data_IF_966895047016
#
_entry.id   IF_966895047016
#
_cell.length_a   1.000
_cell.length_b   1.000
_cell.length_c   1.000
_cell.angle_alpha   90.00
_cell.angle_beta   90.00
_cell.angle_gamma   90.00
#
_symmetry.space_group_name_H-M   'P 1'
#
loop_
_entity.id
_entity.type
_entity.pdbx_description
1 polymer ?
#
# COMPACT_ATOMS: atom_id res chain seq x y z
N UNK A 1 -19.81 21.39 5.79
CA UNK A 1 -19.71 21.42 7.52
C UNK A 1 -18.86 20.45 7.90
N UNK A 2 -17.81 20.16 7.32
CA UNK A 2 -16.76 18.82 7.49
C UNK A 2 -14.82 19.04 7.77
N UNK A 3 -15.22 20.21 8.00
CA UNK A 3 -13.26 20.52 8.31
C UNK A 3 -13.41 21.08 9.57
N UNK A 4 -14.49 21.54 10.13
CA UNK A 4 -14.17 21.77 11.66
C UNK A 4 -14.14 20.72 12.97
N UNK A 5 -14.78 19.44 12.41
CA UNK A 5 -14.89 18.50 13.28
C UNK A 5 -13.57 17.59 13.61
N UNK A 6 -12.22 17.96 12.21
CA UNK A 6 -10.60 17.31 12.35
C UNK A 6 -9.92 18.39 13.37
N UNK A 7 -10.62 19.63 13.67
CA UNK A 7 -9.44 20.56 14.31
C UNK A 7 -10.30 20.20 16.00
N UNK A 8 -11.12 19.81 16.10
CA UNK A 8 -11.56 19.74 17.82
C UNK A 8 -11.19 18.55 18.00
N UNK A 9 -11.36 17.27 17.29
CA UNK A 9 -9.80 16.26 17.60
C UNK A 9 -8.28 16.60 17.58
N UNK A 10 -8.35 17.52 16.78
CA UNK A 10 -6.60 17.89 16.77
C UNK A 10 -5.99 18.86 18.48
N UNK A 11 -7.22 19.48 18.79
CA UNK A 11 -6.82 20.05 19.97
C UNK A 11 -6.60 19.01 21.04
N UNK A 12 -8.09 18.13 20.96
CA UNK A 12 -7.64 17.17 22.18
C UNK A 12 -6.63 16.58 22.01
N UNK A 13 -5.93 15.85 20.74
CA UNK A 13 -4.91 14.69 20.98
C UNK A 13 -3.44 15.46 21.12
N UNK A 14 -3.80 17.25 21.23
CA UNK A 14 -2.37 17.85 21.91
C UNK A 14 -2.19 17.96 22.91
N UNK A 15 -3.10 17.62 23.99
CA UNK A 15 -3.14 17.91 25.04
C UNK A 15 -2.66 15.97 25.89
N UNK A 16 -2.98 15.18 24.73
CA UNK A 16 -2.59 13.47 25.33
C UNK A 16 -1.24 13.47 24.67
N UNK A 17 -1.02 14.47 23.72
CA UNK A 17 0.36 14.45 23.29
C UNK A 17 1.42 14.12 23.96
N UNK A 18 1.06 15.37 25.00
CA UNK A 18 2.14 16.00 26.34
C UNK A 18 1.80 15.19 27.31
N UNK A 19 0.40 14.41 27.64
CA UNK A 19 1.14 13.35 28.76
C UNK A 19 1.49 11.74 27.91
N UNK A 20 1.72 11.78 26.72
CA UNK A 20 2.42 10.80 25.93
C UNK A 20 4.17 10.93 26.68
N UNK A 21 4.47 11.71 26.14
CA UNK A 21 6.01 12.50 26.44
C UNK A 21 6.43 11.77 28.03
N UNK A 22 5.70 11.46 29.11
CA UNK A 22 6.31 10.77 29.99
C UNK A 22 6.10 9.38 30.13
N UNK A 23 5.33 9.03 29.85
CA UNK A 23 5.55 7.50 29.54
C UNK A 23 6.00 6.79 28.31
N UNK A 24 7.83 6.30 28.77
CA UNK A 24 8.47 5.74 28.19
C UNK A 24 8.21 5.12 26.98
N UNK A 25 8.13 5.00 25.90
CA UNK A 25 8.23 4.70 24.38
C UNK A 25 9.01 2.99 24.76
N UNK A 26 8.21 2.30 25.02
CA UNK A 26 8.76 0.94 25.14
C UNK A 26 9.62 0.14 24.68
N UNK A 27 10.69 1.05 26.03
CA UNK A 27 12.38 0.56 25.86
C UNK A 27 12.46 -1.19 26.18
N UNK A 28 13.16 -1.41 25.27
CA UNK A 28 13.80 -3.49 25.52
C UNK A 28 14.50 -2.46 26.79
N UNK A 29 15.24 -3.92 27.55
CA UNK A 29 16.35 -3.87 28.65
C UNK A 29 17.32 -2.88 28.78
N UNK A 30 17.66 -2.65 27.14
CA UNK A 30 18.91 -1.81 26.30
C UNK A 30 18.61 -0.63 26.35
N UNK A 31 17.08 0.41 26.62
CA UNK A 31 16.86 1.80 26.88
C UNK A 31 16.35 1.73 25.12
N UNK A 32 15.97 0.81 23.85
CA UNK A 32 15.89 0.98 22.49
C UNK A 32 14.04 0.70 22.61
N UNK A 33 13.23 1.67 21.90
CA UNK A 33 12.32 2.01 21.37
C UNK A 33 11.94 0.98 20.52
N UNK A 34 10.90 -0.29 20.75
CA UNK A 34 10.74 -1.04 19.96
C UNK A 34 9.81 -0.87 18.79
N UNK A 35 9.37 0.54 18.56
CA UNK A 35 8.51 1.13 17.41
C UNK A 35 9.35 2.01 16.77
N UNK A 36 10.43 2.69 17.05
CA UNK A 36 11.21 3.49 16.29
C UNK A 36 12.62 2.90 15.76
N UNK A 37 13.23 1.95 16.91
CA UNK A 37 14.87 1.94 16.94
C UNK A 37 14.85 0.70 15.44
N UNK A 38 16.03 0.61 14.91
CA UNK A 38 16.47 0.20 13.65
C UNK A 38 17.69 -0.76 14.32
N UNK A 39 17.30 -1.75 14.58
CA UNK A 39 18.58 -2.28 15.09
C UNK A 39 19.73 -2.96 14.00
N UNK A 40 20.47 -2.30 13.24
CA UNK A 40 21.61 -2.24 12.47
C UNK A 40 21.04 -2.69 11.86
N UNK A 41 22.02 -3.09 10.70
CA UNK A 41 22.36 -3.74 9.69
C UNK A 41 21.78 -5.28 9.49
N UNK A 42 21.45 -5.97 10.17
CA UNK A 42 21.47 -7.33 10.22
C UNK A 42 21.16 -7.60 11.97
N UNK A 43 20.33 -8.39 12.12
CA UNK A 43 19.56 -8.63 13.32
C UNK A 43 19.51 -10.71 12.83
N UNK A 44 19.75 -11.51 13.43
CA UNK A 44 20.08 -13.00 13.39
C UNK A 44 18.72 -13.25 14.58
N UNK A 45 17.53 -13.65 14.35
CA UNK A 45 16.54 -13.97 15.85
C UNK A 45 16.12 -14.79 15.43
N UNK A 46 15.86 -15.81 16.05
CA UNK A 46 15.19 -17.26 16.09
C UNK A 46 13.48 -16.85 15.45
N UNK A 47 12.89 -15.76 16.40
CA UNK A 47 11.57 -15.35 15.81
C UNK A 47 11.39 -13.09 15.87
N UNK A 48 10.68 -12.70 15.34
CA UNK A 48 10.50 -11.65 15.46
C UNK A 48 10.26 -11.23 16.54
N UNK A 49 9.78 -11.63 18.09
CA UNK A 49 9.26 -11.26 18.72
C UNK A 49 10.66 -11.33 20.04
N UNK A 50 11.39 -11.62 19.65
CA UNK A 50 13.11 -12.02 20.25
C UNK A 50 13.98 -10.62 19.86
N UNK A 51 13.75 -9.80 18.53
CA UNK A 51 14.24 -8.47 18.41
C UNK A 51 14.63 -8.12 19.52
N UNK A 52 15.98 -7.37 19.41
CA UNK A 52 16.10 -6.45 20.42
C UNK A 52 15.94 -5.03 19.14
N UNK A 53 14.62 -4.26 19.62
CA UNK A 53 14.22 -3.04 18.91
C UNK A 53 12.90 -3.31 17.93
N UNK A 54 13.37 -2.96 16.72
CA UNK A 54 12.24 -3.00 15.77
C UNK A 54 12.82 -4.63 15.20
N UNK A 55 11.76 -4.92 14.49
CA UNK A 55 12.09 -5.97 14.08
C UNK A 55 12.37 -5.60 12.48
N UNK A 56 12.12 -4.41 12.05
CA UNK A 56 12.28 -3.82 10.78
C UNK A 56 13.61 -3.60 10.81
N UNK A 57 14.86 -4.34 10.25
CA UNK A 57 16.39 -4.11 10.16
C UNK A 57 16.83 -3.33 9.25
N UNK A 58 17.91 -2.83 8.62
CA UNK A 58 18.42 -1.90 7.67
C UNK A 58 18.79 -2.41 6.43
N UNK A 59 18.88 -3.77 6.39
CA UNK A 59 19.02 -5.17 4.96
C UNK A 59 17.14 -5.15 4.30
N UNK A 60 16.44 -5.22 5.69
CA UNK A 60 15.05 -5.31 5.07
C UNK A 60 14.55 -4.37 4.54
N UNK A 61 14.60 -3.41 5.25
CA UNK A 61 14.21 -1.94 4.63
C UNK A 61 14.98 -1.70 3.20
N UNK A 62 16.27 -1.75 3.28
CA UNK A 62 16.90 -1.98 1.43
C UNK A 62 16.38 -3.12 0.88
N UNK A 63 16.15 -4.01 1.35
CA UNK A 63 15.32 -5.31 0.35
C UNK A 63 14.10 -4.73 0.15
N UNK A 64 13.19 -4.24 0.67
CA UNK A 64 11.89 -3.79 0.51
C UNK A 64 11.75 -2.71 -0.50
N UNK A 65 13.30 -1.23 -0.45
CA UNK A 65 13.19 -0.38 -1.25
C UNK A 65 13.74 -1.29 -2.79
N UNK A 66 14.28 -2.26 -2.95
CA UNK A 66 14.86 -2.99 -3.97
C UNK A 66 13.50 -3.50 -4.77
N UNK A 67 12.99 -3.96 -3.98
CA UNK A 67 11.41 -4.87 -4.62
C UNK A 67 10.29 -3.50 -4.89
N UNK A 68 10.62 -2.66 -4.27
CA UNK A 68 9.45 -1.51 -4.93
C UNK A 68 9.92 -0.52 -6.13
N UNK A 69 11.16 -0.56 -5.92
CA UNK A 69 11.78 0.06 -7.17
C UNK A 69 11.66 -1.21 -8.59
N UNK A 70 12.11 -2.41 -8.49
CA UNK A 70 11.36 -3.28 -9.14
C UNK A 70 9.62 -3.08 -9.62
N UNK A 71 8.96 -2.55 -8.85
CA UNK A 71 7.57 -1.86 -9.39
C UNK A 71 7.27 -1.03 -10.59
N UNK A 72 8.35 0.14 -9.70
CA UNK A 72 8.58 0.94 -10.79
C UNK A 72 9.34 1.30 -12.31
N UNK A 73 10.16 0.21 -12.24
CA UNK A 73 10.54 -0.79 -13.40
C UNK A 73 9.96 -1.39 -13.81
N UNK A 74 8.78 -1.66 -13.91
CA UNK A 74 7.97 -2.66 -14.78
C UNK A 74 7.40 -1.50 -15.96
N UNK A 75 6.97 -2.50 -17.37
CA UNK A 75 6.15 -2.16 -18.40
C UNK A 75 5.09 -1.10 -18.34
N UNK A 76 4.20 -1.68 -17.24
CA UNK A 76 3.04 -0.63 -17.01
C UNK A 76 3.01 0.62 -17.36
N UNK A 77 3.87 1.23 -16.62
CA UNK A 77 3.91 2.93 -16.07
C UNK A 77 3.76 3.31 -17.61
N UNK A 78 5.09 2.84 -18.20
CA UNK A 78 5.82 2.99 -19.48
C UNK A 78 4.58 3.00 -20.84
N UNK A 79 3.84 2.06 -20.94
CA UNK A 79 2.44 1.69 -21.56
C UNK A 79 1.73 2.65 -21.48
N UNK A 80 1.07 2.87 -20.23
CA UNK A 80 0.19 4.16 -19.77
C UNK A 80 1.02 5.32 -20.34
N UNK A 81 1.79 5.42 -20.23
CA UNK A 81 3.14 7.22 -20.76
C UNK A 81 3.10 6.86 -22.71
N UNK A 82 2.43 6.20 -23.18
CA UNK A 82 2.96 6.13 -24.59
C UNK A 82 1.47 5.84 -25.18
N UNK A 83 0.47 5.68 -24.44
CA UNK A 83 -1.54 5.69 -24.64
C UNK A 83 -1.22 7.29 -24.67
N UNK A 84 -0.89 8.17 -24.18
CA UNK A 84 -1.58 9.63 -24.39
C UNK A 84 -1.13 10.44 -25.57
N UNK A 85 -2.12 10.82 -26.02
CA UNK A 85 -1.56 11.30 -27.17
C UNK A 85 -1.45 13.10 -27.54
N UNK A 86 -0.81 13.78 -26.45
CA UNK A 86 -0.38 14.79 -25.85
C UNK A 86 0.86 14.91 -24.61
N UNK A 87 1.72 15.28 -25.38
CA UNK A 87 2.82 15.08 -24.12
C UNK A 87 2.92 16.29 -23.37
N UNK A 88 2.43 17.27 -23.72
CA UNK A 88 2.48 18.40 -22.48
C UNK A 88 2.21 18.42 -21.17
N UNK A 89 0.93 18.37 -21.22
CA UNK A 89 -0.03 17.87 -20.00
C UNK A 89 0.78 16.81 -19.19
N UNK A 90 0.80 15.76 -19.80
CA UNK A 90 1.36 14.40 -19.08
C UNK A 90 2.50 14.83 -17.84
N UNK A 91 3.41 15.31 -18.44
CA UNK A 91 5.01 16.02 -17.91
C UNK A 91 4.21 16.46 -16.03
N UNK A 92 3.47 17.12 -16.41
CA UNK A 92 3.22 18.32 -15.42
C UNK A 92 2.63 17.35 -14.27
N UNK A 93 1.29 16.58 -14.58
CA UNK A 93 0.85 15.68 -13.99
C UNK A 93 1.65 14.45 -13.53
N UNK A 94 2.33 14.27 -14.19
CA UNK A 94 3.06 13.11 -13.88
C UNK A 94 3.79 13.07 -13.11
N UNK A 95 5.03 14.41 -12.95
CA UNK A 95 6.52 14.54 -12.16
C UNK A 95 5.66 15.30 -11.09
N UNK A 96 5.03 16.47 -11.03
CA UNK A 96 4.50 16.64 -10.16
C UNK A 96 3.29 16.56 -8.62
N UNK A 97 2.22 16.79 -10.03
CA UNK A 97 1.18 16.03 -9.05
C UNK A 97 1.44 14.59 -8.49
N UNK A 98 1.82 13.45 -9.23
CA UNK A 98 1.50 12.41 -8.78
C UNK A 98 2.92 12.08 -7.79
N UNK A 99 3.88 12.77 -7.59
CA UNK A 99 5.38 12.64 -6.90
C UNK A 99 4.81 13.45 -5.40
N UNK A 100 4.31 14.82 -5.66
CA UNK A 100 4.01 15.71 -4.47
C UNK A 100 2.51 15.55 -4.30
N UNK A 101 1.34 15.77 -4.60
CA UNK A 101 -0.04 15.59 -4.54
C UNK A 101 -0.01 14.15 -3.36
N UNK A 102 0.06 12.82 -4.67
CA UNK A 102 -0.21 11.61 -3.70
C UNK A 102 0.99 11.37 -3.05
N UNK A 103 1.84 12.14 -2.98
CA UNK A 103 3.03 11.63 -1.85
C UNK A 103 2.90 12.33 -0.53
N UNK A 104 2.10 13.84 -0.62
CA UNK A 104 1.86 14.35 0.84
C UNK A 104 0.88 13.65 1.40
N UNK A 105 -0.77 13.08 0.42
CA UNK A 105 -1.62 12.53 0.55
C UNK A 105 -1.41 11.25 1.46
N UNK A 106 -0.51 10.50 0.60
CA UNK A 106 0.18 9.25 1.52
C UNK A 106 0.65 9.48 2.79
N UNK A 107 1.40 9.88 2.89
CA UNK A 107 2.21 10.34 4.13
C UNK A 107 1.23 10.56 5.32
N UNK A 108 0.88 11.77 4.88
CA UNK A 108 -0.75 12.24 5.91
C UNK A 108 -1.40 11.14 6.35
N UNK A 109 -1.78 10.46 5.49
CA UNK A 109 -3.18 9.95 5.72
C UNK A 109 -2.80 8.80 6.43
N UNK A 110 -1.56 7.84 6.26
CA UNK A 110 -0.58 6.36 6.49
C UNK A 110 -0.60 7.02 7.96
N UNK A 111 0.35 8.33 8.52
CA UNK A 111 0.55 8.94 10.01
C UNK A 111 -0.60 8.75 10.97
N UNK A 112 -1.69 9.11 10.40
CA UNK A 112 -3.03 9.36 10.77
C UNK A 112 -3.15 8.10 11.23
N UNK A 113 -3.90 7.08 10.56
CA UNK A 113 -4.07 5.69 10.38
C UNK A 113 -3.22 5.26 11.50
N UNK A 114 -1.94 4.99 11.32
CA UNK A 114 -0.84 4.18 12.41
C UNK A 114 -1.00 5.28 13.63
N UNK A 115 -1.10 6.20 13.97
CA UNK A 115 -1.48 7.04 15.02
C UNK A 115 -2.44 6.60 15.93
N UNK A 116 -3.68 6.80 14.67
CA UNK A 116 -5.19 6.32 15.25
C UNK A 116 -4.75 5.00 15.70
N UNK A 117 -4.46 3.70 15.23
CA UNK A 117 -4.26 2.59 15.54
C UNK A 117 -3.41 2.13 17.14
N UNK A 118 -2.55 2.76 17.58
CA UNK A 118 -1.63 2.72 18.77
C UNK A 118 -2.57 3.80 19.57
N UNK A 119 -3.09 4.42 19.22
CA UNK A 119 -4.26 5.68 20.82
C UNK A 119 -5.42 4.48 20.96
N UNK A 120 -5.99 3.74 19.77
CA UNK A 120 -6.74 3.15 20.41
C UNK A 120 -6.59 1.84 21.30
N UNK A 121 -5.40 1.18 20.80
CA UNK A 121 -4.89 0.13 21.80
C UNK A 121 -4.42 0.49 23.09
N UNK A 122 -3.95 1.68 22.96
CA UNK A 122 -3.13 2.70 24.75
C UNK A 122 -5.14 2.69 25.23
N UNK A 123 -5.81 2.98 24.77
CA UNK A 123 -7.34 3.10 25.63
C UNK A 123 -8.06 1.85 25.73
N UNK A 124 -7.16 0.67 25.12
CA UNK A 124 -7.96 -0.80 25.81
C UNK A 124 -9.19 -1.33 24.72
N UNK A 125 -9.22 -0.47 23.67
CA UNK A 125 -10.44 -0.59 22.65
C UNK A 125 -10.11 -1.84 21.64
N UNK A 126 -8.79 -2.10 22.07
CA UNK A 126 -8.51 -3.25 21.03
C UNK A 126 -7.12 -3.46 21.71
N UNK A 127 -6.78 -5.18 21.36
CA UNK A 127 -5.90 -5.92 22.65
C UNK A 127 -4.35 -5.96 21.69
N UNK A 128 -4.69 -6.03 20.12
CA UNK A 128 -3.23 -6.05 19.36
C UNK A 128 -4.00 -5.43 18.19
N UNK A 129 -3.02 -4.66 17.13
CA UNK A 129 -3.25 -4.31 15.73
C UNK A 129 -1.98 -4.43 15.37
N UNK A 130 -2.48 -4.97 13.82
CA UNK A 130 -1.35 -5.30 12.57
C UNK A 130 -1.37 -4.71 11.74
N UNK A 131 -0.69 -4.34 11.13
CA UNK A 131 -0.75 -3.33 9.63
C UNK A 131 -2.03 -3.83 8.62
N UNK A 132 -1.77 -5.07 8.69
CA UNK A 132 -3.01 -5.88 7.55
C UNK A 132 -4.16 -5.69 8.19
N UNK A 133 -4.39 -5.48 9.84
CA UNK A 133 -5.69 -5.67 10.40
C UNK A 133 -6.46 -4.36 11.47
N UNK A 134 -5.13 -2.84 10.97
CA UNK A 134 -5.54 -1.77 11.10
C UNK A 134 -6.63 -1.75 10.75
N UNK A 135 -6.74 -1.41 9.24
CA UNK A 135 -7.46 -0.70 8.75
C UNK A 135 -9.28 -1.39 8.86
N UNK A 136 -9.37 -2.07 8.67
CA UNK A 136 -10.88 -3.19 8.58
C UNK A 136 -11.34 -2.80 10.08
N UNK A 137 -10.38 -3.08 11.31
CA UNK A 137 -10.84 -2.77 12.41
C UNK A 137 -11.21 -1.15 13.03
N UNK A 138 -10.74 -0.38 11.83
CA UNK A 138 -10.86 1.46 11.85
C UNK A 138 -12.18 1.48 11.25
N UNK A 139 -12.76 0.69 9.79
CA UNK A 139 -14.11 0.99 9.88
C UNK A 139 -14.83 -0.08 10.17
N UNK A 140 -14.86 -0.98 11.17
CA UNK A 140 -15.43 -1.35 12.28
C UNK A 140 -16.22 -0.85 13.21
N UNK A 141 -15.23 -0.09 13.68
CA UNK A 141 -14.95 1.10 14.84
C UNK A 141 -16.55 2.06 14.23
N UNK A 142 -16.35 2.46 13.22
CA UNK A 142 -17.31 2.79 12.18
C UNK A 142 -18.60 2.80 12.29
N UNK A 143 -18.80 1.41 12.14
CA UNK A 143 -20.29 0.85 11.71
C UNK A 143 -21.33 1.38 12.50
N UNK A 144 -20.96 1.15 13.78
CA UNK A 144 -22.16 1.67 14.69
C UNK A 144 -22.76 2.94 14.98
N UNK A 145 -21.69 3.64 14.31
CA UNK A 145 -22.16 5.49 14.48
C UNK A 145 -22.84 5.75 12.61
N UNK A 146 -21.81 5.14 11.67
CA UNK A 146 -22.14 5.63 10.44
C UNK A 146 -22.29 4.06 9.08
N UNK A 147 -23.41 3.66 9.12
CA UNK A 147 -23.19 2.12 8.48
C UNK A 147 -23.23 2.34 6.81
N UNK A 148 -23.53 3.96 6.39
CA UNK A 148 -23.17 4.09 5.01
C UNK A 148 -22.00 4.20 4.75
N UNK A 149 -21.61 4.97 5.57
CA UNK A 149 -19.79 5.21 5.81
C UNK A 149 -19.08 4.21 5.03
N UNK A 150 -19.28 3.14 6.31
CA UNK A 150 -18.92 1.71 5.56
C UNK A 150 -18.82 1.60 4.82
N UNK A 151 -20.11 1.24 4.20
CA UNK A 151 -20.23 0.96 2.59
C UNK A 151 -19.79 1.57 1.67
N UNK A 152 -19.66 2.76 2.16
CA UNK A 152 -19.27 3.60 0.90
C UNK A 152 -17.26 3.49 0.99
N UNK A 153 -16.73 2.99 2.10
CA UNK A 153 -15.28 2.80 1.76
C UNK A 153 -14.85 1.34 1.52
N UNK A 154 -15.65 0.39 1.86
CA UNK A 154 -15.85 -0.72 1.59
C UNK A 154 -16.04 -1.08 -0.23
N UNK A 155 -16.19 0.19 -0.72
CA UNK A 155 -16.46 0.13 -2.60
C UNK A 155 -14.96 0.85 -3.02
N UNK A 156 -14.82 1.73 -1.77
CA UNK A 156 -13.41 2.34 -2.08
C UNK A 156 -12.50 1.49 -2.41
N UNK A 157 -12.80 0.50 -1.59
CA UNK A 157 -11.54 -0.25 -1.15
C UNK A 157 -11.52 -1.60 -2.37
N UNK A 158 -12.20 -2.09 -2.95
CA UNK A 158 -12.87 -3.04 -3.80
C UNK A 158 -12.55 -2.12 -5.11
N UNK A 159 -12.68 -0.85 -5.69
CA UNK A 159 -12.20 -0.33 -6.35
C UNK A 159 -10.97 -0.42 -6.40
N UNK A 160 -10.45 0.31 -5.47
CA UNK A 160 -8.92 0.18 -5.46
C UNK A 160 -7.68 -1.07 -5.63
N UNK A 161 -8.38 -1.87 -5.35
CA UNK A 161 -7.69 -2.99 -5.35
C UNK A 161 -7.99 -3.97 -6.95
N UNK A 162 -9.39 -3.67 -7.61
CA UNK A 162 -9.55 -3.78 -8.97
C UNK A 162 -8.86 -3.13 -9.85
N UNK A 163 -8.23 -1.51 -9.94
CA UNK A 163 -7.96 -0.89 -10.62
C UNK A 163 -6.30 -1.82 -10.82
N UNK A 164 -5.84 -1.56 -9.49
CA UNK A 164 -4.42 -2.21 -9.70
C UNK A 164 -4.64 -3.18 -10.59
N UNK A 165 -5.15 -4.34 -10.13
CA UNK A 165 -5.33 -5.70 -10.61
C UNK A 165 -4.97 -5.77 -12.20
N UNK A 166 -6.10 -4.74 -12.52
CA UNK A 166 -7.03 -4.56 -14.08
C UNK A 166 -5.54 -3.97 -14.65
N UNK A 167 -4.64 -3.16 -13.95
CA UNK A 167 -3.34 -2.64 -14.98
C UNK A 167 -2.58 -3.72 -14.70
N UNK A 168 -2.33 -4.43 -14.06
CA UNK A 168 -0.89 -5.70 -13.98
C UNK A 168 -1.30 -6.63 -15.08
N UNK A 169 -2.87 -7.38 -15.12
CA UNK A 169 -3.25 -7.58 -15.99
C UNK A 169 -3.35 -7.66 -17.40
N UNK A 170 -3.91 -6.24 -17.98
CA UNK A 170 -3.70 -6.02 -18.85
C UNK A 170 -1.79 -5.74 -19.98
N UNK A 171 -1.22 -5.19 -18.83
CA UNK A 171 0.44 -5.06 -19.10
C UNK A 171 0.82 -6.92 -19.07
N UNK A 172 0.75 -7.22 -18.45
CA UNK A 172 0.84 -9.03 -18.26
C UNK A 172 0.32 -9.21 -19.84
N UNK A 173 -0.43 -9.35 -19.84
CA UNK A 173 -1.63 -9.78 -21.62
C UNK A 173 -0.28 -8.83 -22.51
N UNK A 174 -0.13 -7.98 -22.53
CA UNK A 174 0.49 -6.57 -23.57
C UNK A 174 1.90 -7.96 -23.81
N UNK A 175 2.56 -8.06 -22.88
CA UNK A 175 3.70 -9.24 -22.76
C UNK A 175 3.42 -10.19 -23.35
N UNK A 176 3.01 -11.05 -22.83
CA UNK A 176 2.55 -12.37 -23.49
C UNK A 176 2.50 -12.38 -24.95
N UNK A 177 1.40 -11.43 -25.51
CA UNK A 177 0.96 -11.65 -27.30
C UNK A 177 1.83 -10.51 -27.74
N UNK A 178 3.09 -9.60 -27.52
CA UNK A 178 3.55 -8.83 -28.39
C UNK A 178 5.06 -9.73 -28.24
N UNK A 179 5.06 -9.85 -26.65
CA UNK A 179 6.65 -10.30 -26.97
C UNK A 179 7.34 -11.79 -27.03
N UNK A 180 5.94 -12.58 -26.34
CA UNK A 180 6.16 -14.17 -26.39
C UNK A 180 5.54 -14.78 -27.64
N UNK A 181 4.39 -14.61 -27.85
CA UNK A 181 3.53 -15.06 -29.36
C UNK A 181 4.10 -14.56 -30.64
N UNK A 182 3.78 -13.09 -30.48
CA UNK A 182 4.09 -13.00 -31.76
C UNK A 182 5.32 -12.89 -32.04
N UNK A 183 6.21 -13.20 -31.11
CA UNK A 183 7.83 -13.25 -32.03
C UNK A 183 8.53 -14.38 -32.22
N UNK A 184 7.55 -15.54 -31.33
CA UNK A 184 8.14 -17.19 -31.62
C UNK A 184 7.27 -17.51 -31.83
N UNK A 185 5.67 -17.00 -32.18
CA UNK A 185 4.64 -18.29 -32.84
C UNK A 185 4.36 -17.68 -34.00
N UNK A 186 3.74 -16.31 -34.33
CA UNK A 186 2.93 -16.26 -35.45
C UNK A 186 3.62 -14.58 -35.63
N UNK A 187 4.94 -14.25 -36.09
CA UNK A 187 4.80 -13.09 -36.82
C UNK A 187 4.01 -12.10 -37.48
N UNK A 188 3.20 -12.72 -37.67
CA UNK A 188 1.84 -11.70 -37.91
C UNK A 188 0.28 -12.36 -37.83
N UNK A 189 0.24 -12.23 -36.26
CA UNK A 189 -1.07 -12.55 -35.63
C UNK A 189 -1.92 -11.51 -35.92
N UNK A 190 -2.83 -11.90 -36.27
CA UNK A 190 -3.98 -10.97 -36.49
C UNK A 190 -4.10 -10.03 -34.98
N UNK A 191 -4.92 -9.21 -34.76
CA UNK A 191 -5.59 -8.64 -33.53
C UNK A 191 -5.96 -9.30 -32.86
N UNK A 192 -7.27 -9.56 -33.52
CA UNK A 192 -8.20 -10.60 -33.16
C UNK A 192 -7.72 -12.13 -32.24
N UNK A 193 -7.14 -12.50 -32.72
CA UNK A 193 -6.05 -13.29 -32.11
C UNK A 193 -5.38 -13.67 -31.06
N UNK A 194 -4.70 -12.13 -31.07
CA UNK A 194 -3.74 -11.68 -30.21
C UNK A 194 -4.76 -11.15 -28.87
N UNK A 195 -5.87 -10.31 -29.00
CA UNK A 195 -7.19 -10.64 -27.68
C UNK A 195 -7.17 -11.61 -27.36
N UNK A 196 -7.82 -12.80 -28.19
CA UNK A 196 -8.24 -13.88 -27.64
C UNK A 196 -7.37 -14.65 -26.35
N UNK A 197 -6.01 -14.52 -27.41
CA UNK A 197 -4.88 -15.41 -26.97
C UNK A 197 -4.32 -14.81 -25.27
N UNK A 198 -4.28 -12.99 -25.31
CA UNK A 198 -3.78 -12.22 -24.17
C UNK A 198 -5.23 -12.90 -23.04
N UNK A 199 -6.63 -12.72 -23.89
CA UNK A 199 -7.76 -13.12 -22.62
C UNK A 199 -7.48 -14.67 -21.63
N UNK A 200 -7.25 -15.59 -22.67
CA UNK A 200 -7.19 -16.72 -22.11
C UNK A 200 -5.96 -16.91 -20.76
N UNK A 201 -4.44 -16.22 -21.39
CA UNK A 201 -3.61 -16.44 -20.78
C UNK A 201 -3.74 -15.73 -19.37
N UNK A 202 -4.49 -14.48 -19.20
CA UNK A 202 -5.41 -13.55 -18.51
C UNK A 202 -6.39 -14.77 -16.94
N UNK A 203 -6.97 -15.36 -17.46
CA UNK A 203 -7.88 -16.14 -16.95
C UNK A 203 -7.09 -17.68 -16.31
N UNK A 204 -5.92 -17.91 -17.20
CA UNK A 204 -4.88 -19.25 -16.78
C UNK A 204 -4.20 -18.78 -15.68
N UNK A 205 -3.46 -17.22 -15.60
CA UNK A 205 -3.28 -16.51 -14.46
C UNK A 205 -4.13 -16.65 -13.29
N UNK A 206 -4.99 -16.00 -13.83
CA UNK A 206 -6.50 -15.96 -12.68
C UNK A 206 -6.01 -17.59 -11.61
N UNK A 207 -6.78 -18.23 -12.43
CA UNK A 207 -6.81 -19.21 -11.92
C UNK A 207 -5.72 -20.07 -11.30
N UNK A 208 -4.93 -19.83 -11.90
CA UNK A 208 -3.14 -20.36 -11.01
C UNK A 208 -2.82 -19.65 -9.71
N UNK A 209 -3.34 -18.57 -9.77
CA UNK A 209 -3.10 -17.30 -8.73
C UNK A 209 -4.50 -17.53 -7.47
N UNK A 210 -5.46 -17.89 -7.73
CA UNK A 210 -6.46 -18.62 -6.74
C UNK A 210 -6.51 -19.70 -6.50
N UNK A 211 -5.36 -20.84 -6.99
CA UNK A 211 -5.22 -21.87 -6.18
C UNK A 211 -3.94 -21.97 -5.38
N UNK A 212 -2.93 -20.77 -5.29
CA UNK A 212 -2.17 -20.73 -4.76
C UNK A 212 -2.51 -20.00 -3.36
N UNK A 213 -3.81 -18.56 -3.48
CA UNK A 213 -3.97 -17.58 -2.13
C UNK A 213 -4.67 -18.47 -1.32
#
# INVERSE_FOLDING_TARGET
MSVFTGLIAFSGGSKELKALKHRRIISSPDGYSKRVAIPGAIQMVSSGGKAVGSVWTGMMCMTYMFALMGIQSSPAFSMWSYSNKTSKAFRWQQVVASSLIIGIILFTFTIFQGMSGELLVNKGIFESVNDKTLVPKLINLMSDTNPWLVGLLAVCALAAMQSTGAAYMSTFSGMITRDIYRQYFKKEASEDLQKLVGRIFVVLVALAALLVA
#
